data_IF_749684410342
#
_entry.id   IF_749684410342
#
_cell.length_a   1.000
_cell.length_b   1.000
_cell.length_c   1.000
_cell.angle_alpha   90.00
_cell.angle_beta   90.00
_cell.angle_gamma   90.00
#
_symmetry.space_group_name_H-M   'P 1'
#
loop_
_entity.id
_entity.type
_entity.pdbx_description
1 polymer ?
#
# COMPACT_ATOMS: atom_id res chain seq x y z
N UNK A 1 11.85 14.68 1.17
CA UNK A 1 10.92 14.23 2.50
C UNK A 1 11.17 12.45 2.91
N UNK A 2 11.62 12.20 4.04
CA UNK A 2 10.86 10.55 3.89
C UNK A 2 9.51 10.11 4.09
N UNK A 3 8.89 9.39 3.42
CA UNK A 3 7.56 8.91 3.25
C UNK A 3 7.18 7.82 4.05
N UNK A 4 6.37 7.20 4.23
CA UNK A 4 6.28 6.02 4.40
C UNK A 4 6.39 4.36 3.75
N UNK A 5 5.93 4.40 2.73
CA UNK A 5 5.94 3.45 1.56
C UNK A 5 6.90 3.87 0.28
N UNK A 6 7.50 3.07 -0.32
CA UNK A 6 7.73 3.45 -1.30
C UNK A 6 7.62 1.64 -2.33
N UNK A 7 7.66 1.94 -3.53
CA UNK A 7 7.14 0.91 -4.31
C UNK A 7 8.17 1.06 -5.94
N UNK A 8 9.54 -0.44 -5.55
CA UNK A 8 9.66 -0.23 -6.73
C UNK A 8 9.43 -1.69 -7.93
N UNK A 9 8.62 -1.87 -8.55
CA UNK A 9 8.44 -2.29 -9.53
C UNK A 9 9.62 -3.02 -9.89
N UNK A 10 9.46 -4.32 -10.71
CA UNK A 10 10.68 -4.92 -11.61
C UNK A 10 10.32 -5.30 -12.96
N UNK A 11 10.65 -4.82 -13.84
CA UNK A 11 10.74 -5.24 -15.42
C UNK A 11 11.38 -6.58 -15.59
N UNK A 12 10.82 -7.55 -15.82
CA UNK A 12 11.31 -8.81 -16.58
C UNK A 12 11.62 -8.63 -17.95
N UNK A 13 12.91 -9.01 -17.69
CA UNK A 13 13.86 -9.64 -19.35
C UNK A 13 12.59 -10.21 -20.39
N UNK A 14 12.12 -9.45 -21.00
CA UNK A 14 11.15 -10.54 -22.04
C UNK A 14 11.59 -12.10 -22.61
N UNK A 15 12.84 -12.77 -22.28
CA UNK A 15 12.99 -13.85 -22.53
C UNK A 15 13.36 -14.81 -21.42
N UNK A 16 12.41 -14.20 -19.73
CA UNK A 16 12.21 -14.82 -18.68
C UNK A 16 11.22 -14.50 -17.90
N UNK A 17 10.13 -14.70 -18.18
CA UNK A 17 9.09 -15.17 -17.45
C UNK A 17 9.74 -15.39 -15.92
N UNK A 18 9.92 -14.06 -15.13
CA UNK A 18 10.04 -14.76 -13.54
C UNK A 18 8.52 -13.81 -12.86
N UNK A 19 8.10 -14.35 -11.57
CA UNK A 19 6.80 -14.00 -10.64
C UNK A 19 7.14 -13.35 -9.87
N UNK A 20 7.94 -12.09 -10.30
CA UNK A 20 8.52 -10.94 -9.38
C UNK A 20 7.77 -9.68 -9.42
N UNK A 21 7.09 -9.32 -8.29
CA UNK A 21 6.97 -7.92 -8.47
C UNK A 21 7.22 -7.01 -8.38
N UNK A 22 8.34 -7.09 -7.63
CA UNK A 22 9.37 -6.08 -7.20
C UNK A 22 9.32 -5.69 -6.12
N UNK A 23 10.03 -4.22 -5.16
CA UNK A 23 10.29 -4.35 -4.10
C UNK A 23 9.69 -3.50 -3.24
N UNK A 24 9.18 -3.25 -1.73
CA UNK A 24 8.91 -2.56 -0.81
C UNK A 24 10.16 -2.09 -0.22
N UNK A 25 9.66 -0.40 0.07
CA UNK A 25 10.61 -0.44 1.19
C UNK A 25 9.92 0.56 1.96
N UNK A 26 9.98 0.38 3.68
CA UNK A 26 9.03 1.15 4.39
C UNK A 26 9.57 1.53 5.37
N UNK A 27 9.32 2.89 5.58
CA UNK A 27 9.53 3.85 7.01
C UNK A 27 9.08 3.03 8.09
N UNK A 28 9.74 2.26 9.01
CA UNK A 28 9.04 2.04 10.20
C UNK A 28 8.76 3.01 10.94
N UNK A 29 10.07 4.36 11.67
CA UNK A 29 9.46 5.31 12.29
C UNK A 29 8.11 6.23 12.05
N UNK A 30 8.33 6.12 10.52
CA UNK A 30 7.54 7.10 9.98
C UNK A 30 5.70 6.02 9.96
N UNK A 31 5.53 5.41 10.17
CA UNK A 31 3.96 4.24 10.04
C UNK A 31 3.94 4.37 10.85
N UNK A 32 4.90 3.76 12.12
CA UNK A 32 4.52 4.47 13.74
C UNK A 32 4.45 5.61 14.28
N UNK A 33 4.63 6.83 13.40
CA UNK A 33 3.89 8.21 13.68
C UNK A 33 2.43 8.63 13.20
N UNK A 34 2.95 7.94 12.11
CA UNK A 34 1.25 8.34 11.64
C UNK A 34 -0.24 7.60 12.26
N UNK A 35 0.42 6.02 12.23
CA UNK A 35 -0.40 5.03 13.26
C UNK A 35 -1.08 6.31 14.79
N UNK A 36 0.01 6.86 15.16
CA UNK A 36 -0.28 7.32 16.35
C UNK A 36 -1.37 8.51 16.15
N UNK A 37 -0.77 9.28 15.15
CA UNK A 37 -1.63 10.97 14.86
C UNK A 37 -2.91 10.06 13.92
N UNK A 38 -2.85 9.12 13.13
CA UNK A 38 -3.96 8.86 13.31
C UNK A 38 -5.38 7.87 13.79
N UNK A 39 -4.72 8.01 14.96
CA UNK A 39 -4.94 6.90 16.17
C UNK A 39 -5.95 5.75 15.50
N UNK A 40 -4.74 4.85 14.53
CA UNK A 40 -4.96 3.68 14.00
C UNK A 40 -3.67 2.95 14.58
N UNK A 41 -4.63 1.45 14.88
CA UNK A 41 -3.72 0.36 15.73
C UNK A 41 -2.03 0.36 14.61
N UNK A 42 -1.45 0.14 15.35
CA UNK A 42 -0.20 0.38 14.69
C UNK A 42 0.10 -1.37 13.49
N UNK A 43 -0.49 -2.13 13.79
CA UNK A 43 -0.59 -3.60 12.66
C UNK A 43 -1.76 -3.11 12.10
N UNK A 44 -2.54 -2.45 11.79
CA UNK A 44 -3.12 -1.84 10.67
C UNK A 44 -2.97 -0.74 10.11
N UNK A 45 -2.34 0.00 10.27
CA UNK A 45 -1.44 0.86 9.94
C UNK A 45 -0.27 0.06 8.62
N UNK A 46 0.24 -1.03 9.16
CA UNK A 46 1.40 -1.46 8.29
C UNK A 46 0.96 -2.56 7.29
N UNK A 47 -0.47 -3.11 7.94
CA UNK A 47 -1.10 -3.54 6.74
C UNK A 47 -1.60 -2.87 5.64
N UNK A 48 -2.39 -1.76 6.25
CA UNK A 48 -2.47 -0.58 4.78
C UNK A 48 -1.06 -0.40 3.85
N UNK A 49 -0.16 0.21 4.92
CA UNK A 49 1.50 0.23 4.12
C UNK A 49 1.33 -1.34 2.70
N UNK A 50 1.74 -2.49 3.36
CA UNK A 50 1.96 -3.30 2.37
C UNK A 50 1.09 -3.89 1.70
N UNK A 51 -0.08 -3.38 1.72
CA UNK A 51 -1.46 -3.39 0.89
C UNK A 51 -1.35 -2.51 -0.54
N UNK A 52 -0.94 -1.45 0.17
CA UNK A 52 -1.43 -0.26 -0.99
C UNK A 52 0.56 -0.33 -1.79
N UNK A 53 1.48 -0.16 -1.19
CA UNK A 53 2.75 -0.72 -1.49
C UNK A 53 2.42 -1.73 -3.19
N UNK A 54 1.86 -3.10 -2.40
CA UNK A 54 2.43 -3.96 -3.18
C UNK A 54 0.97 -3.55 -4.41
N UNK A 55 0.16 -2.85 -4.07
CA UNK A 55 -0.81 -2.14 -5.12
C UNK A 55 -0.32 -1.81 -6.85
N UNK A 56 0.81 -0.91 -5.83
CA UNK A 56 1.63 0.10 -6.91
C UNK A 56 2.23 -0.65 -7.75
N UNK A 57 3.26 -1.83 -6.81
CA UNK A 57 3.68 -3.04 -7.97
C UNK A 57 2.76 -3.54 -9.08
N UNK A 58 1.67 -4.00 -8.48
CA UNK A 58 0.70 -4.45 -9.63
C UNK A 58 0.34 -3.37 -10.79
N UNK A 59 0.50 -1.94 -10.77
CA UNK A 59 0.59 -0.97 -11.73
C UNK A 59 -0.74 -0.20 -11.75
N UNK A 60 -1.44 -0.83 -10.01
CA UNK A 60 -2.19 0.70 -9.52
C UNK A 60 -1.75 1.51 -9.17
N UNK A 61 -2.62 3.02 -9.63
CA UNK A 61 -1.66 4.23 -9.39
C UNK A 61 -3.30 5.31 -8.52
N UNK A 62 -2.76 6.21 -8.10
CA UNK A 62 -3.51 7.41 -7.35
C UNK A 62 -3.55 8.42 -8.01
N UNK A 63 -3.34 9.10 -9.42
CA UNK A 63 -2.91 9.94 -10.07
C UNK A 63 -4.24 11.15 -10.28
N UNK A 64 -5.50 10.50 -10.58
CA UNK A 64 -6.81 10.64 -10.88
C UNK A 64 -7.84 10.25 -10.13
N UNK A 65 -8.90 10.58 -9.78
CA UNK A 65 -9.98 10.48 -9.14
C UNK A 65 -9.87 8.88 -9.05
N UNK A 66 -10.61 8.59 -10.48
CA UNK A 66 -10.73 7.60 -10.81
C UNK A 66 -10.00 6.31 -10.50
N UNK A 67 -8.71 6.77 -10.55
CA UNK A 67 -7.58 5.89 -10.52
C UNK A 67 -7.69 5.12 -8.93
N UNK A 68 -7.62 6.70 -8.10
CA UNK A 68 -8.07 6.79 -6.39
C UNK A 68 -9.17 5.39 -6.25
N UNK A 69 -10.22 5.87 -6.82
CA UNK A 69 -11.35 5.21 -6.05
C UNK A 69 -11.09 3.85 -6.71
N UNK A 70 -10.52 3.64 -7.33
CA UNK A 70 -10.24 1.72 -8.12
C UNK A 70 -9.15 1.23 -6.74
N UNK A 71 -7.80 1.82 -6.51
CA UNK A 71 -7.30 1.62 -5.86
C UNK A 71 -7.83 1.62 -4.47
N UNK A 72 -8.34 2.58 -3.68
CA UNK A 72 -9.07 2.41 -2.53
C UNK A 72 -9.77 1.02 -2.12
N UNK A 73 -10.55 0.82 -2.82
CA UNK A 73 -11.73 0.01 -2.82
C UNK A 73 -11.20 -1.05 -2.88
N UNK A 74 -10.09 -1.69 -3.51
CA UNK A 74 -8.90 -2.55 -3.82
C UNK A 74 -8.58 -3.06 -2.11
N UNK A 75 -7.46 -1.68 -1.78
CA UNK A 75 -7.19 -1.65 -0.74
C UNK A 75 -8.47 -1.99 0.75
N UNK A 76 -9.33 -1.59 0.71
CA UNK A 76 -10.48 -1.74 1.77
C UNK A 76 -10.99 -3.11 1.68
N UNK A 77 -11.29 -3.52 0.42
CA UNK A 77 -11.43 -5.29 0.21
C UNK A 77 -10.48 -6.45 0.92
N UNK A 78 -9.48 -5.97 0.28
CA UNK A 78 -7.86 -6.60 0.82
C UNK A 78 -8.07 -6.58 2.61
N UNK A 79 -7.84 -5.37 3.31
CA UNK A 79 -7.90 -4.59 4.70
C UNK A 79 -8.98 -5.92 5.17
N UNK A 80 -10.37 -5.56 4.51
CA UNK A 80 -11.36 -6.69 5.19
C UNK A 80 -11.14 -8.07 5.26
N UNK A 81 -10.95 -8.67 4.26
CA UNK A 81 -10.25 -10.27 4.15
C UNK A 81 -9.42 -9.94 5.35
N UNK A 82 -8.33 -9.67 5.39
CA UNK A 82 -7.56 -9.44 6.55
C UNK A 82 -7.55 -9.05 8.12
N UNK A 83 -9.15 -9.36 8.17
CA UNK A 83 -9.66 -8.46 9.29
C UNK A 83 -9.37 -7.46 9.96
N UNK A 84 -8.64 -6.32 8.86
CA UNK A 84 -8.49 -5.00 9.59
C UNK A 84 -10.00 -3.92 9.13
N UNK A 85 -9.72 -2.73 9.69
CA UNK A 85 -10.90 -1.93 9.48
C UNK A 85 -10.35 -1.23 8.13
N UNK A 86 -11.33 -0.70 7.50
CA UNK A 86 -10.91 0.61 6.69
C UNK A 86 -10.11 1.66 6.51
N UNK A 87 -9.23 1.46 6.19
CA UNK A 87 -8.27 2.82 6.62
C UNK A 87 -8.30 4.12 5.95
N UNK A 88 -9.58 4.59 5.18
CA UNK A 88 -10.18 5.71 4.93
C UNK A 88 -11.46 6.19 5.83
N UNK A 89 -11.69 5.95 7.23
CA UNK A 89 -12.82 5.73 7.71
C UNK A 89 -12.68 7.62 8.58
N UNK A 90 -11.13 7.78 8.51
CA UNK A 90 -11.08 9.58 8.81
C UNK A 90 -11.40 10.53 7.81
N UNK A 91 -11.42 9.73 6.21
CA UNK A 91 -11.98 11.29 5.78
C UNK A 91 -13.10 11.85 5.71
#
# INVERSE_FOLDING_TARGET
>A
KPTNVLSFPFESPPEVPLPLLGDLVICAPVVSTEARQQNKALQAHWAHMVVHGTLHLQGYDHQDDQQAQLMEDKERQILQALNFSDPYTDE
#
